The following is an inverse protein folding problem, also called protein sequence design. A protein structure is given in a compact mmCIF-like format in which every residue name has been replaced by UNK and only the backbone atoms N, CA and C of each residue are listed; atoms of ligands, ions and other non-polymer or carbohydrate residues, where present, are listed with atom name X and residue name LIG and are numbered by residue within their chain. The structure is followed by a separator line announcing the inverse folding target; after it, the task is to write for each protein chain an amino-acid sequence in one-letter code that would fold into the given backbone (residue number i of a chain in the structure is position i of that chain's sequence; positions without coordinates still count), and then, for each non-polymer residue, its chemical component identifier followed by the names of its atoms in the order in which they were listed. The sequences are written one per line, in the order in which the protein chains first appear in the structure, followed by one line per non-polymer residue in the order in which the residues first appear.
data_IF_296136470894
#
_entry.id   IF_296136470894
#
_cell.length_a   1.000
_cell.length_b   1.000
_cell.length_c   1.000
_cell.angle_alpha   90.00
_cell.angle_beta   90.00
_cell.angle_gamma   90.00
#
_symmetry.space_group_name_H-M   'P 1'
#
loop_
_entity.id
_entity.type
_entity.pdbx_description
1 polymer ?
#
# COMPACT_ATOMS: atom_id res chain seq x y z
N UNK A 1 14.46 66.44 -1.43
CA UNK A 1 14.87 65.13 -0.46
C UNK A 1 13.52 64.48 -1.13
N UNK A 2 13.95 64.08 -2.14
CA UNK A 2 12.29 62.37 -2.50
C UNK A 2 12.52 61.29 -2.18
N UNK A 3 11.48 61.17 -1.11
CA UNK A 3 11.75 59.41 -0.80
C UNK A 3 11.54 58.06 -2.18
N UNK A 4 12.17 57.72 -2.37
CA UNK A 4 11.44 56.66 -3.72
C UNK A 4 10.79 55.66 -3.06
N UNK A 5 9.48 55.11 -2.98
CA UNK A 5 8.86 54.37 -2.75
C UNK A 5 9.58 52.90 -3.62
N UNK A 6 10.41 52.08 -3.34
CA UNK A 6 10.29 51.04 -4.28
C UNK A 6 9.09 50.14 -4.19
N UNK A 7 8.71 49.32 -5.00
CA UNK A 7 7.15 48.66 -5.08
C UNK A 7 7.70 47.13 -4.95
N UNK A 8 7.00 46.70 -3.78
CA UNK A 8 7.83 45.10 -3.23
C UNK A 8 6.82 44.38 -4.04
N UNK A 9 7.84 43.95 -5.35
CA UNK A 9 7.59 42.64 -5.95
C UNK A 9 7.18 41.64 -5.42
N UNK A 10 5.83 41.82 -5.98
CA UNK A 10 4.44 40.63 -5.31
C UNK A 10 4.32 39.68 -6.28
N UNK A 11 5.48 38.89 -7.21
CA UNK A 11 5.46 37.64 -8.42
C UNK A 11 6.01 37.08 -7.75
N UNK A 12 6.30 36.28 -6.79
CA UNK A 12 6.97 35.42 -6.32
C UNK A 12 6.43 34.04 -6.00
N UNK A 13 5.50 34.33 -4.84
CA UNK A 13 4.54 33.36 -4.07
C UNK A 13 3.81 32.17 -4.37
N UNK A 14 2.87 32.55 -5.16
CA UNK A 14 1.92 32.25 -5.99
C UNK A 14 2.11 30.98 -7.24
N UNK A 15 3.37 30.34 -7.57
CA UNK A 15 3.99 30.12 -8.39
C UNK A 15 3.85 28.73 -7.80
N UNK A 16 5.43 28.98 -6.67
CA UNK A 16 5.85 27.62 -6.81
C UNK A 16 4.90 26.93 -5.47
N UNK A 17 4.03 27.59 -4.87
CA UNK A 17 2.71 26.33 -4.06
C UNK A 17 2.29 26.43 -4.85
N UNK A 18 1.39 26.59 -5.74
CA UNK A 18 0.38 26.10 -6.60
C UNK A 18 1.09 25.16 -7.86
N UNK A 19 2.32 25.04 -7.48
CA UNK A 19 2.87 24.02 -8.20
C UNK A 19 3.21 22.50 -7.93
N UNK A 20 3.39 22.63 -6.40
CA UNK A 20 3.69 21.61 -5.16
C UNK A 20 1.78 20.97 -5.04
N UNK A 21 1.35 21.92 -5.21
CA UNK A 21 0.01 21.42 -4.73
C UNK A 21 -0.67 20.19 -5.81
N UNK A 22 -0.29 20.87 -7.20
CA UNK A 22 -0.91 20.58 -8.54
C UNK A 22 0.36 18.86 -8.77
N UNK A 23 1.38 19.16 -8.08
CA UNK A 23 2.86 17.77 -8.70
C UNK A 23 2.21 16.80 -7.52
N UNK A 24 1.62 17.42 -6.46
CA UNK A 24 0.87 16.50 -5.24
C UNK A 24 0.05 15.79 -5.51
N UNK A 25 -1.12 16.61 -6.21
CA UNK A 25 -2.33 16.08 -6.47
C UNK A 25 -2.04 14.64 -7.87
N UNK A 26 -1.32 15.16 -8.81
CA UNK A 26 -0.73 14.57 -9.67
C UNK A 26 -0.30 13.30 -9.31
N UNK A 27 0.51 13.41 -8.38
CA UNK A 27 1.35 11.80 -7.64
C UNK A 27 -0.01 11.35 -6.83
N UNK A 28 -0.57 11.77 -6.42
CA UNK A 28 -1.55 10.99 -5.68
C UNK A 28 -2.48 10.44 -6.56
N UNK A 29 -3.18 10.78 -7.83
CA UNK A 29 -3.97 11.01 -8.45
C UNK A 29 -3.28 9.27 -9.37
N UNK A 30 -1.84 9.42 -9.61
CA UNK A 30 -1.41 8.76 -10.64
C UNK A 30 -0.71 7.06 -9.53
N UNK A 31 -0.73 7.40 -8.00
CA UNK A 31 -0.86 6.38 -7.27
C UNK A 31 -1.91 5.66 -6.82
N UNK A 32 -3.44 6.37 -6.82
CA UNK A 32 -5.25 5.66 -6.92
C UNK A 32 -4.92 5.21 -8.47
N UNK A 33 -4.63 5.65 -9.64
CA UNK A 33 -5.24 5.09 -10.73
C UNK A 33 -4.39 3.98 -10.67
N UNK A 34 -2.95 3.88 -10.50
CA UNK A 34 -2.13 2.26 -10.36
C UNK A 34 -3.14 1.44 -9.27
N UNK A 35 -3.83 1.78 -8.10
CA UNK A 35 -4.30 0.65 -7.15
C UNK A 35 -5.97 0.63 -7.76
N UNK A 36 -6.00 1.00 -8.15
CA UNK A 36 -7.02 0.62 -9.02
C UNK A 36 -7.23 -0.08 -10.09
N UNK A 37 -6.45 0.43 -11.20
CA UNK A 37 -5.59 -0.55 -12.31
C UNK A 37 -5.33 -1.93 -11.98
N UNK A 38 -4.39 -1.85 -10.51
CA UNK A 38 -4.04 -3.47 -10.15
C UNK A 38 -5.03 -4.18 -9.05
N UNK A 39 -6.14 -3.31 -8.76
CA UNK A 39 -7.42 -3.99 -8.29
C UNK A 39 -8.29 -4.65 -9.47
N UNK A 40 -8.13 -3.70 -10.52
CA UNK A 40 -9.37 -4.36 -11.20
C UNK A 40 -8.22 -5.48 -12.39
N UNK A 41 -7.30 -5.93 -12.32
CA UNK A 41 -6.43 -7.02 -13.33
C UNK A 41 -6.23 -7.90 -11.88
N UNK A 42 -6.02 -8.09 -11.12
CA UNK A 42 -6.71 -8.68 -9.35
C UNK A 42 -7.71 -9.78 -9.61
N UNK A 43 -8.94 -8.33 -10.00
CA UNK A 43 -10.33 -9.05 -10.27
C UNK A 43 -10.08 -9.83 -11.42
N UNK A 44 -9.81 -9.66 -12.56
CA UNK A 44 -9.79 -10.53 -13.69
C UNK A 44 -9.13 -11.99 -13.47
N UNK A 45 -7.65 -11.58 -12.73
CA UNK A 45 -7.01 -12.94 -13.10
C UNK A 45 -7.37 -13.89 -11.57
N UNK A 46 -8.78 -12.97 -10.55
CA UNK A 46 -9.51 -13.91 -10.12
C UNK A 46 -10.75 -14.52 -10.54
N UNK A 47 -11.16 -14.22 -11.86
CA UNK A 47 -12.58 -14.66 -12.38
C UNK A 47 -11.80 -15.54 -13.12
N UNK A 48 -10.96 -15.23 -14.06
CA UNK A 48 -10.01 -16.18 -15.08
C UNK A 48 -9.33 -17.75 -14.36
N UNK A 49 -8.94 -17.65 -13.24
CA UNK A 49 -8.76 -18.83 -12.19
C UNK A 49 -9.74 -19.62 -11.44
N UNK A 50 -10.93 -19.42 -11.94
CA UNK A 50 -11.97 -20.14 -11.36
C UNK A 50 -12.76 -20.60 -12.33
N UNK A 51 -11.89 -20.75 -13.62
CA UNK A 51 -12.36 -21.90 -14.76
C UNK A 51 -11.77 -22.99 -15.23
N UNK A 52 -11.12 -22.79 -14.35
CA UNK A 52 -9.87 -23.60 -14.93
C UNK A 52 -9.47 -24.95 -13.00
N UNK A 53 -10.32 -25.17 -12.67
CA UNK A 53 -11.00 -26.50 -11.91
C UNK A 53 -10.97 -27.43 -11.92
N UNK A 54 -11.13 -27.69 -13.39
CA UNK A 54 -11.36 -29.12 -13.23
C UNK A 54 -10.37 -30.04 -14.18
N UNK A 55 -9.10 -29.87 -14.23
CA UNK A 55 -7.95 -30.28 -14.57
C UNK A 55 -6.56 -30.57 -14.33
N UNK A 56 -6.28 -30.43 -12.94
CA UNK A 56 -4.97 -30.64 -12.48
C UNK A 56 -5.09 -32.28 -11.89
N UNK A 57 -4.78 -33.41 -13.03
CA UNK A 57 -4.43 -34.24 -13.00
C UNK A 57 -3.55 -34.58 -12.22
N UNK A 58 -3.63 -36.14 -11.29
CA UNK A 58 -2.88 -36.14 -9.81
C UNK A 58 -1.61 -36.77 -10.53
N UNK A 59 -1.05 -35.80 -11.07
CA UNK A 59 1.03 -36.44 -10.70
C UNK A 59 1.14 -36.31 -9.46
N UNK A 60 1.06 -37.83 -9.22
CA UNK A 60 1.85 -38.39 -7.97
C UNK A 60 3.25 -38.05 -7.88
N UNK A 61 3.33 -36.88 -6.98
CA UNK A 61 4.81 -36.30 -6.87
C UNK A 61 5.08 -36.94 -5.41
N UNK A 62 5.60 -37.79 -5.65
CA UNK A 62 5.85 -38.96 -4.70
C UNK A 62 7.03 -38.63 -3.62
N UNK A 63 6.95 -38.26 -2.77
CA UNK A 63 7.43 -38.17 -1.51
C UNK A 63 7.76 -36.68 -0.99
N UNK A 64 6.74 -35.38 -1.25
CA UNK A 64 7.16 -34.10 -0.95
C UNK A 64 5.72 -34.10 0.47
N UNK A 65 6.20 -32.95 1.27
CA UNK A 65 5.03 -33.64 2.41
C UNK A 65 4.43 -32.40 1.72
N UNK A 66 3.00 -32.99 1.91
CA UNK A 66 1.47 -32.32 1.56
C UNK A 66 1.70 -32.19 2.68
N UNK A 67 0.85 -30.52 2.85
CA UNK A 67 0.27 -29.65 4.00
C UNK A 67 -1.42 -30.64 4.55
N UNK A 68 -1.18 -30.34 5.57
CA UNK A 68 -2.35 -31.34 6.21
C UNK A 68 -3.74 -30.17 5.91
N UNK A 69 -4.91 -30.84 5.66
CA UNK A 69 -6.03 -29.70 5.45
C UNK A 69 -6.45 -29.15 6.29
N UNK A 70 -6.00 -29.01 7.88
CA UNK A 70 -5.78 -28.65 9.06
C UNK A 70 -4.84 -27.39 9.23
N UNK A 71 -3.99 -27.24 8.92
CA UNK A 71 -2.65 -26.36 8.77
C UNK A 71 -3.01 -25.37 7.30
N UNK A 72 -3.42 -26.13 6.32
CA UNK A 72 -3.96 -25.04 5.43
C UNK A 72 -4.90 -24.25 5.78
N UNK A 73 -5.75 -24.49 6.46
CA UNK A 73 -6.91 -23.16 7.02
C UNK A 73 -6.95 -22.16 7.91
N UNK A 74 -5.15 -22.85 8.98
CA UNK A 74 -5.32 -22.02 9.60
C UNK A 74 -4.10 -20.79 9.09
N UNK A 75 -3.02 -21.32 7.82
CA UNK A 75 -2.61 -20.33 7.25
C UNK A 75 -3.87 -19.16 6.46
N UNK A 76 -4.48 -19.83 5.74
CA UNK A 76 -5.59 -19.45 5.24
C UNK A 76 -6.24 -18.04 6.04
N UNK A 77 -6.93 -18.32 7.19
CA UNK A 77 -7.54 -17.63 8.48
C UNK A 77 -6.49 -16.47 8.68
N UNK A 78 -4.73 -16.87 8.57
CA UNK A 78 -4.24 -15.94 8.93
C UNK A 78 -3.57 -14.90 8.22
N UNK A 79 -3.99 -15.48 6.86
CA UNK A 79 -3.36 -14.58 5.93
C UNK A 79 -4.75 -13.82 5.40
N UNK A 80 -5.86 -14.32 5.51
CA UNK A 80 -7.16 -13.38 5.32
C UNK A 80 -7.37 -12.03 6.28
N UNK A 81 -7.16 -12.75 7.91
CA UNK A 81 -7.08 -11.71 9.00
C UNK A 81 -6.04 -10.19 8.69
N UNK A 82 -4.70 -10.81 8.42
CA UNK A 82 -3.95 -9.74 7.96
C UNK A 82 -4.16 -8.53 6.41
N UNK A 83 -4.82 -9.42 5.69
CA UNK A 83 -5.23 -8.29 4.64
C UNK A 83 -6.30 -7.56 5.06
N UNK A 84 -7.36 -7.87 5.58
CA UNK A 84 -8.68 -7.18 6.04
C UNK A 84 -7.82 -6.08 6.79
N UNK A 85 -6.88 -6.27 7.81
CA UNK A 85 -6.33 -5.70 9.30
C UNK A 85 -5.35 -4.24 8.09
N UNK A 86 -4.49 -5.04 6.88
CA UNK A 86 -3.79 -3.81 6.23
C UNK A 86 -4.68 -2.93 5.26
N UNK A 87 -5.51 -3.50 5.12
CA UNK A 87 -6.78 -2.53 4.22
C UNK A 87 -6.89 -1.13 5.35
N UNK A 88 -7.70 -1.59 6.36
CA UNK A 88 -8.85 -0.91 7.51
C UNK A 88 -7.32 -0.63 7.80
N UNK A 89 -6.03 -0.57 8.32
CA UNK A 89 -5.59 0.69 8.60
C UNK A 89 -4.76 1.59 7.35
N UNK A 90 -4.45 0.93 6.44
CA UNK A 90 -3.77 1.30 5.51
C UNK A 90 -4.28 2.27 4.47
N UNK A 91 -6.09 2.18 4.78
CA UNK A 91 -6.71 3.21 3.96
C UNK A 91 -7.29 4.55 4.61
N UNK A 92 -7.60 4.63 5.95
CA UNK A 92 -7.76 5.36 6.81
C UNK A 92 -6.77 6.11 7.06
N UNK A 93 -5.13 5.55 6.82
CA UNK A 93 -3.63 6.43 7.08
C UNK A 93 -3.75 7.40 6.30
N UNK A 94 -4.15 6.78 4.71
CA UNK A 94 -3.58 7.53 3.51
C UNK A 94 -4.75 8.64 3.24
N UNK A 95 -5.90 8.82 3.83
CA UNK A 95 -7.25 9.79 4.00
C UNK A 95 -6.62 10.36 5.11
N UNK A 96 -6.22 10.30 6.12
CA UNK A 96 -5.61 11.24 6.86
C UNK A 96 -4.17 11.78 6.54
N UNK A 97 -3.47 11.50 6.15
CA UNK A 97 -2.23 11.83 5.50
C UNK A 97 -2.72 13.17 4.76
N UNK A 98 -3.77 12.86 3.88
CA UNK A 98 -4.10 13.77 2.82
C UNK A 98 -5.20 14.72 3.17
N UNK A 99 -6.00 14.56 4.20
CA UNK A 99 -6.86 15.81 4.70
C UNK A 99 -5.82 16.46 5.62
N UNK A 100 -4.92 15.95 6.36
CA UNK A 100 -4.04 16.73 7.38
C UNK A 100 -2.90 18.21 5.98
N UNK A 101 -2.90 17.17 4.64
CA UNK A 101 -1.98 17.77 4.03
C UNK A 101 -3.05 19.50 2.90
N UNK A 102 -4.51 19.01 3.08
CA UNK A 102 -4.92 19.34 2.66
C UNK A 102 -5.97 20.73 3.27
N UNK A 103 -6.21 20.21 4.27
CA UNK A 103 -6.92 21.54 5.42
C UNK A 103 -6.10 22.78 5.69
N UNK A 104 -4.84 22.85 5.95
CA UNK A 104 -3.59 24.27 5.71
C UNK A 104 -3.66 25.03 4.56
N UNK A 105 -3.96 24.43 3.44
CA UNK A 105 -3.78 24.99 2.24
C UNK A 105 -5.93 25.49 2.30
N UNK A 106 -7.06 25.27 2.61
CA UNK A 106 -7.75 25.20 2.44
C UNK A 106 -8.17 26.64 3.12
N UNK A 107 -7.64 26.89 4.32
CA UNK A 107 -7.95 27.78 5.40
C UNK A 107 -6.69 27.85 6.04
N UNK A 108 -5.94 28.67 5.88
CA UNK A 108 -4.34 29.40 6.14
C UNK A 108 -4.02 30.05 7.16
N UNK A 109 -5.46 30.96 7.84
CA UNK A 109 -5.80 31.96 8.65
C UNK A 109 -6.17 31.73 9.61
N UNK A 110 -6.28 30.27 10.33
CA UNK A 110 -6.26 29.75 11.12
C UNK A 110 -4.94 28.82 11.84
N UNK A 111 -4.51 29.81 12.83
CA UNK A 111 -3.36 28.88 13.60
C UNK A 111 -3.32 27.32 13.76
N UNK A 112 -4.79 27.16 14.16
CA UNK A 112 -5.34 26.08 15.18
C UNK A 112 -5.17 25.15 13.70
N UNK A 113 -5.75 25.25 12.68
CA UNK A 113 -5.97 24.19 11.70
C UNK A 113 -4.11 23.90 11.28
N UNK A 114 -3.05 24.42 10.88
CA UNK A 114 -1.86 24.12 10.98
C UNK A 114 -1.37 23.14 11.80
N UNK A 115 -1.76 23.00 12.97
CA UNK A 115 -1.18 22.31 14.24
C UNK A 115 -2.53 21.18 14.64
N UNK A 116 -3.31 20.72 14.01
CA UNK A 116 -4.56 19.83 13.97
C UNK A 116 -3.55 19.24 12.67
N UNK A 117 -3.30 19.99 11.11
CA UNK A 117 -2.95 19.31 10.00
C UNK A 117 -1.72 18.33 10.22
N UNK A 118 -0.75 18.93 10.82
CA UNK A 118 0.56 18.41 11.19
C UNK A 118 0.39 17.18 12.30
N UNK A 119 -0.50 17.46 13.11
CA UNK A 119 -1.42 16.13 14.33
C UNK A 119 -2.04 14.88 13.14
N UNK A 120 -2.91 15.19 12.50
CA UNK A 120 -3.66 14.45 11.60
C UNK A 120 -2.83 13.62 10.08
N UNK A 121 -1.41 14.29 10.18
CA UNK A 121 -0.45 13.54 9.01
C UNK A 121 0.45 12.62 9.87
N UNK A 122 0.95 13.09 10.99
CA UNK A 122 1.49 12.34 12.11
C UNK A 122 1.01 10.80 12.16
N UNK A 123 -0.50 11.11 12.44
CA UNK A 123 -1.65 10.06 12.97
C UNK A 123 -2.02 9.24 12.05
N UNK A 124 -2.11 9.64 10.44
CA UNK A 124 -2.08 9.28 9.60
C UNK A 124 -0.89 8.30 9.35
N UNK A 125 0.59 8.94 9.16
CA UNK A 125 2.02 8.22 8.56
C UNK A 125 1.86 7.01 10.14
N UNK A 126 1.73 7.44 11.19
CA UNK A 126 1.25 6.51 11.89
C UNK A 126 0.41 4.88 11.73
N UNK A 127 -0.83 5.15 11.46
CA UNK A 127 -1.44 4.39 10.66
C UNK A 127 -1.09 3.30 9.64
N UNK A 128 -0.53 4.75 8.53
CA UNK A 128 -0.01 3.77 7.26
C UNK A 128 1.31 2.74 7.49
N UNK A 129 1.80 3.22 8.60
CA UNK A 129 3.16 2.43 8.90
C UNK A 129 2.32 0.85 9.20
N UNK A 130 1.83 1.12 10.03
CA UNK A 130 1.31 -0.56 10.65
C UNK A 130 0.47 -1.38 9.45
N UNK A 131 -0.35 -0.64 8.96
CA UNK A 131 -0.58 -1.38 7.03
C UNK A 131 0.26 -1.55 6.47
N UNK A 132 1.21 -0.93 6.28
CA UNK A 132 2.27 -2.09 5.58
C UNK A 132 3.18 -2.85 6.19
N UNK A 133 3.43 -2.75 7.64
CA UNK A 133 4.02 -3.60 8.45
C UNK A 133 3.14 -4.95 8.14
N UNK A 134 1.64 -4.71 8.34
CA UNK A 134 0.63 -5.90 8.40
C UNK A 134 1.05 -6.76 6.74
N UNK A 135 0.78 -5.54 5.68
CA UNK A 135 0.90 -6.19 3.90
C UNK A 135 2.39 -6.81 4.28
N UNK A 136 3.75 -6.29 4.45
CA UNK A 136 5.01 -7.02 4.54
C UNK A 136 4.63 -8.46 5.13
N UNK A 137 4.00 -8.59 6.36
CA UNK A 137 3.88 -9.64 7.08
C UNK A 137 3.19 -10.62 6.16
N UNK A 138 2.13 -10.13 5.39
CA UNK A 138 1.28 -11.16 4.37
C UNK A 138 1.90 -11.68 3.42
N UNK A 139 3.36 -10.89 3.26
CA UNK A 139 3.94 -11.42 1.71
C UNK A 139 4.90 -12.78 2.38
N UNK A 140 4.64 -12.82 3.78
CA UNK A 140 5.68 -13.83 4.47
C UNK A 140 7.29 -13.01 4.80
N UNK A 141 7.35 -11.66 4.45
CA UNK A 141 8.68 -10.96 4.70
C UNK A 141 8.55 -10.48 6.15
N UNK A 142 9.50 -9.69 6.73
CA UNK A 142 9.89 -9.11 8.04
C UNK A 142 9.04 -7.97 7.93
N UNK A 143 8.30 -7.69 9.23
CA UNK A 143 7.99 -6.38 9.53
C UNK A 143 8.74 -4.90 8.97
N UNK A 144 10.25 -4.87 8.78
CA UNK A 144 11.08 -4.48 8.69
C UNK A 144 11.24 -3.67 7.64
N UNK A 145 10.83 -4.62 6.80
CA UNK A 145 10.24 -4.18 5.23
C UNK A 145 9.05 -3.11 4.46
N UNK A 146 8.15 -3.20 5.81
CA UNK A 146 7.14 -2.31 5.88
C UNK A 146 7.61 -0.67 6.16
N UNK A 147 8.50 -0.73 7.15
CA UNK A 147 9.26 0.30 7.49
C UNK A 147 10.32 1.11 6.63
N UNK A 148 10.42 0.70 5.92
CA UNK A 148 11.79 0.86 4.35
C UNK A 148 10.55 0.99 3.75
N UNK A 149 9.45 0.63 3.73
CA UNK A 149 7.76 0.85 2.23
C UNK A 149 7.94 2.40 2.92
N UNK A 150 7.49 2.66 4.25
CA UNK A 150 7.15 4.16 4.52
C UNK A 150 7.92 5.14 4.29
N UNK A 151 9.41 5.19 4.42
CA UNK A 151 10.57 5.78 4.37
C UNK A 151 10.30 7.08 3.21
N UNK A 152 9.91 6.14 1.90
CA UNK A 152 9.49 6.57 0.17
C UNK A 152 8.22 5.69 0.07
N UNK A 153 7.68 6.67 -0.95
CA UNK A 153 6.99 6.51 -2.01
C UNK A 153 7.76 5.05 -2.63
N UNK A 154 8.72 4.81 -3.19
CA UNK A 154 9.63 4.03 -3.98
C UNK A 154 9.38 2.57 -3.24
N UNK A 155 9.58 3.00 -1.52
CA UNK A 155 9.40 1.78 -1.35
C UNK A 155 8.15 0.88 -0.83
N UNK A 156 6.92 1.50 -1.05
CA UNK A 156 5.71 1.43 -0.89
C UNK A 156 5.17 0.14 -2.47
N UNK A 157 6.21 1.11 -3.42
CA UNK A 157 5.72 0.19 -5.00
C UNK A 157 6.56 -0.60 -5.25
N UNK A 158 7.81 -0.83 -4.32
CA UNK A 158 9.03 -1.96 -4.44
C UNK A 158 7.58 -2.90 -3.15
N UNK A 159 7.87 -2.93 -2.40
CA UNK A 159 7.08 -3.92 -1.79
C UNK A 159 5.43 -4.34 -2.83
N UNK A 160 4.64 -3.18 -2.94
CA UNK A 160 3.84 -3.93 -4.09
C UNK A 160 4.33 -4.88 -5.35
N UNK A 161 5.29 -4.92 -5.75
CA UNK A 161 6.45 -5.31 -6.69
C UNK A 161 6.90 -6.69 -6.57
N UNK A 162 7.16 -7.13 -4.88
CA UNK A 162 8.01 -8.01 -4.44
C UNK A 162 6.72 -9.40 -4.46
N UNK A 163 7.46 -10.28 -4.55
CA UNK A 163 7.11 -11.77 -4.78
C UNK A 163 6.55 -12.55 -3.58
N UNK A 164 5.54 -12.90 -3.67
CA UNK A 164 5.25 -13.27 -2.10
C UNK A 164 6.19 -15.16 -2.20
N UNK A 165 6.26 -15.11 -0.69
CA UNK A 165 7.13 -16.53 -0.45
C UNK A 165 6.31 -16.87 0.51
N UNK A 166 5.80 -18.50 -0.11
CA UNK A 166 5.13 -19.31 0.93
C UNK A 166 6.02 -19.46 2.37
N UNK A 167 4.38 -19.15 3.65
CA UNK A 167 4.85 -19.44 4.78
C UNK A 167 5.70 -20.81 5.27
N UNK A 168 5.04 -21.69 4.49
CA UNK A 168 5.22 -23.50 5.27
C UNK A 168 6.69 -23.71 4.47
N UNK A 169 6.77 -23.58 3.04
CA UNK A 169 8.32 -24.08 2.36
C UNK A 169 8.64 -23.36 1.73
N UNK A 170 8.97 -21.09 2.57
CA UNK A 170 10.14 -20.67 1.93
C UNK A 170 10.33 -20.32 0.38
N UNK A 171 9.27 -21.31 -0.68
CA UNK A 171 9.29 -20.85 -2.53
C UNK A 171 8.91 -19.33 -2.48
N UNK A 172 9.66 -18.92 -2.82
CA UNK A 172 8.90 -17.81 -3.95
C UNK A 172 8.32 -18.22 -5.05
N UNK A 173 6.59 -17.28 -4.65
CA UNK A 173 5.63 -17.91 -6.09
C UNK A 173 4.94 -16.45 -6.83
N UNK A 174 4.88 -16.54 -7.92
CA UNK A 174 4.47 -15.29 -8.31
C UNK A 174 3.59 -14.50 -7.69
N UNK A 175 3.25 -13.45 -8.46
CA UNK A 175 1.84 -12.94 -7.47
C UNK A 175 0.65 -12.63 -7.43
N UNK A 176 0.47 -14.03 -8.70
CA UNK A 176 -1.14 -14.14 -9.38
C UNK A 176 -1.38 -15.85 -8.55
N UNK A 177 -0.42 -16.36 -8.06
CA UNK A 177 -0.26 -17.66 -7.37
C UNK A 177 -0.88 -17.68 -6.25
N UNK A 178 -2.36 -18.41 -6.09
CA UNK A 178 -2.87 -18.45 -5.20
C UNK A 178 -2.74 -20.08 -4.51
N UNK A 179 -1.90 -20.76 -4.97
CA UNK A 179 -1.22 -22.54 -4.02
C UNK A 179 -0.10 -22.53 -4.52
N UNK A 180 0.98 -22.88 -3.05
CA UNK A 180 2.11 -23.33 -3.91
C UNK A 180 2.37 -23.96 -4.67
N UNK A 181 3.21 -24.08 -5.49
CA UNK A 181 3.55 -24.70 -6.49
C UNK A 181 4.64 -25.83 -6.26
N UNK A 182 5.11 -25.97 -5.61
CA UNK A 182 6.28 -26.67 -4.57
C UNK A 182 5.18 -27.77 -3.44
N UNK A 183 4.33 -27.14 -2.67
CA UNK A 183 3.51 -27.38 -1.19
C UNK A 183 2.42 -27.52 -1.24
N UNK A 184 1.40 -26.98 -2.70
CA UNK A 184 0.24 -26.83 -2.04
C UNK A 184 -0.50 -25.68 -1.11
N UNK A 185 0.45 -25.31 -0.52
CA UNK A 185 -0.59 -24.63 0.55
C UNK A 185 -0.86 -23.28 0.36
N UNK A 186 -2.11 -22.59 0.53
CA UNK A 186 -2.44 -21.18 0.26
C UNK A 186 -1.46 -19.83 0.84
N UNK A 187 -1.45 -19.46 -0.33
CA UNK A 187 -0.91 -17.86 -0.25
C UNK A 187 -1.74 -16.65 -0.46
#
# INVERSE_FOLDING_TARGET
MMTELMPLGGQGFFGSTMWYVLMGAVMVGAVVALVLVRAKRSARVAFAATGDTATTRDTATTGRPQVGLEESEQIRRSISSLNSWSFLLGIPGIVLCFLGLVLPMLRPDLLSVVEMGAFLVKAGTGLLIVGLCCYARMKGRSAAWGLLGALSIIGVIILGLIEKICRHCKHPAGYSTRKCPNCGAPM
#
